data_IF_378066759351
#
_entry.id   IF_378066759351
#
_cell.length_a   1.000
_cell.length_b   1.000
_cell.length_c   1.000
_cell.angle_alpha   90.00
_cell.angle_beta   90.00
_cell.angle_gamma   90.00
#
_symmetry.space_group_name_H-M   'P 1'
#
loop_
_entity.id
_entity.type
_entity.pdbx_description
1 polymer ?
#
# COMPACT_ATOMS: atom_id res chain seq x y z
N UNK A 1 23.01 -7.90 0.20
CA UNK A 1 22.52 -6.25 0.51
C UNK A 1 23.24 -5.08 0.52
N UNK A 2 22.78 -3.81 0.00
CA UNK A 2 23.56 -2.11 0.48
C UNK A 2 23.50 -1.59 1.71
N UNK A 3 24.84 -1.63 2.44
CA UNK A 3 24.69 -1.32 3.57
C UNK A 3 23.78 0.41 3.91
N UNK A 4 23.59 1.33 2.65
CA UNK A 4 22.89 2.24 3.12
C UNK A 4 21.50 1.67 3.28
N UNK A 5 21.11 0.43 2.50
CA UNK A 5 19.07 0.25 2.79
C UNK A 5 18.95 -0.13 3.94
N UNK A 6 20.17 -0.99 4.99
CA UNK A 6 19.88 -1.80 5.88
C UNK A 6 20.05 -0.22 7.18
N UNK A 7 20.72 0.97 7.13
CA UNK A 7 21.25 1.88 7.64
C UNK A 7 19.80 2.89 7.63
N UNK A 8 19.24 3.15 6.55
CA UNK A 8 17.91 3.37 6.50
C UNK A 8 16.82 3.02 6.94
N UNK A 9 16.59 1.67 6.89
CA UNK A 9 15.69 1.09 7.81
C UNK A 9 15.78 1.24 9.48
N UNK A 10 17.13 1.38 9.90
CA UNK A 10 17.85 0.92 11.52
C UNK A 10 17.39 2.59 12.21
N UNK A 11 18.10 3.74 11.33
CA UNK A 11 17.73 4.81 11.14
C UNK A 11 16.41 5.67 10.99
N UNK A 12 15.46 5.40 10.72
CA UNK A 12 14.23 5.89 10.24
C UNK A 12 13.64 5.71 11.59
N UNK A 13 13.23 4.48 12.51
CA UNK A 13 13.00 4.33 13.75
C UNK A 13 13.45 5.14 14.92
N UNK A 14 14.16 5.48 14.87
CA UNK A 14 15.67 6.45 15.63
C UNK A 14 15.27 7.63 15.38
N UNK A 15 14.95 8.47 14.09
CA UNK A 15 14.69 10.01 14.11
C UNK A 15 13.01 9.76 14.04
N UNK A 16 12.07 8.62 14.57
CA UNK A 16 10.77 8.79 14.50
C UNK A 16 10.64 9.22 16.21
N UNK A 17 11.51 8.40 16.58
CA UNK A 17 11.65 8.50 18.15
C UNK A 17 11.88 9.70 18.48
N UNK A 18 13.18 10.38 18.30
CA UNK A 18 13.54 11.36 18.24
C UNK A 18 12.65 12.24 18.46
N UNK A 19 11.36 12.45 17.16
CA UNK A 19 10.28 13.77 16.74
C UNK A 19 9.22 13.05 17.52
N UNK A 20 9.64 12.17 18.54
CA UNK A 20 8.68 11.90 19.74
C UNK A 20 7.10 10.76 18.56
N UNK A 21 7.08 10.76 17.36
CA UNK A 21 6.16 10.23 16.79
C UNK A 21 5.71 8.31 17.19
N UNK A 22 4.71 8.29 17.83
CA UNK A 22 3.99 7.59 18.04
C UNK A 22 2.68 6.21 17.26
N UNK A 23 2.29 7.38 16.12
CA UNK A 23 1.25 7.00 15.47
C UNK A 23 1.34 7.34 13.93
N UNK A 24 0.99 6.88 13.15
CA UNK A 24 0.72 6.52 11.71
C UNK A 24 0.74 7.72 10.83
N UNK A 25 -0.53 8.26 11.45
CA UNK A 25 -0.54 9.57 10.60
C UNK A 25 0.49 10.82 10.74
N UNK A 26 0.98 10.88 11.93
CA UNK A 26 2.15 11.70 12.18
C UNK A 26 3.20 11.40 11.18
N UNK A 27 3.44 9.91 11.31
CA UNK A 27 4.74 9.42 10.57
C UNK A 27 3.97 9.83 9.29
N UNK A 28 3.56 9.11 8.12
CA UNK A 28 2.78 9.58 7.19
C UNK A 28 3.52 11.22 6.97
N UNK A 29 2.91 11.53 7.74
CA UNK A 29 3.11 13.71 7.35
C UNK A 29 4.75 14.01 7.68
N UNK A 30 5.39 13.20 8.62
CA UNK A 30 6.68 13.41 8.90
C UNK A 30 7.84 12.85 7.40
N UNK A 31 7.31 11.88 7.19
CA UNK A 31 8.16 10.89 6.19
C UNK A 31 8.99 12.04 4.64
N UNK A 32 7.83 12.69 4.16
CA UNK A 32 8.83 13.30 2.74
C UNK A 32 9.58 14.46 3.64
N UNK A 33 9.85 14.67 4.64
CA UNK A 33 10.99 16.07 5.22
C UNK A 33 11.93 15.44 5.49
N UNK A 34 11.53 14.03 6.56
CA UNK A 34 12.85 13.05 6.77
C UNK A 34 13.50 12.80 4.94
N UNK A 35 12.98 12.13 4.32
CA UNK A 35 13.59 11.71 3.10
C UNK A 35 14.30 12.92 2.13
N UNK A 36 13.83 13.78 2.25
CA UNK A 36 14.65 15.21 2.04
C UNK A 36 16.22 15.38 2.27
N UNK A 37 15.81 14.98 3.87
CA UNK A 37 17.40 15.43 4.59
C UNK A 37 17.94 14.34 4.64
N UNK A 38 17.70 13.29 4.37
CA UNK A 38 18.14 11.80 4.58
C UNK A 38 19.05 12.00 2.92
N UNK A 39 17.97 12.04 1.62
CA UNK A 39 19.04 11.78 0.93
C UNK A 39 19.71 13.32 0.53
N UNK A 40 19.72 14.18 1.66
CA UNK A 40 20.98 15.47 1.08
C UNK A 40 22.54 14.89 1.94
N UNK A 41 21.86 14.25 2.90
CA UNK A 41 23.30 13.65 3.53
C UNK A 41 23.91 12.57 3.31
N UNK A 42 23.04 11.60 2.51
CA UNK A 42 23.40 9.81 2.30
C UNK A 42 23.23 9.81 0.56
N UNK A 43 22.21 10.66 0.04
CA UNK A 43 22.56 9.78 -1.56
C UNK A 43 23.74 9.83 -2.10
N UNK A 44 24.10 8.80 -2.51
CA UNK A 44 25.08 9.21 -3.77
C UNK A 44 24.68 9.81 -5.11
N UNK A 45 25.24 10.62 -5.74
CA UNK A 45 25.53 11.07 -7.02
C UNK A 45 25.18 10.24 -7.73
N UNK A 46 24.55 9.49 -8.63
CA UNK A 46 24.25 8.62 -9.74
C UNK A 46 25.82 9.46 -10.93
N UNK A 47 26.20 8.47 -10.84
CA UNK A 47 27.52 8.55 -12.31
C UNK A 47 27.27 9.00 -13.59
N UNK A 48 25.91 8.15 -13.45
CA UNK A 48 24.93 8.69 -15.08
C UNK A 48 23.32 9.40 -14.77
N UNK A 49 23.47 10.66 -15.48
CA UNK A 49 22.63 11.54 -15.23
C UNK A 49 21.21 11.08 -15.83
N UNK A 50 21.13 9.92 -16.74
CA UNK A 50 19.58 9.55 -17.52
C UNK A 50 19.19 8.71 -16.40
N UNK A 51 17.81 9.15 -16.41
CA UNK A 51 16.94 7.87 -15.98
C UNK A 51 16.56 6.67 -16.18
N UNK A 52 17.35 5.61 -15.94
CA UNK A 52 17.47 4.62 -16.36
C UNK A 52 15.89 3.85 -15.87
N UNK A 53 14.41 4.35 -15.32
CA UNK A 53 13.37 3.60 -14.90
C UNK A 53 12.96 3.60 -15.66
N UNK A 54 12.27 2.35 -16.00
CA UNK A 54 10.94 2.45 -17.13
C UNK A 54 9.94 2.52 -16.65
N UNK A 55 8.89 3.01 -17.29
CA UNK A 55 7.73 3.67 -16.86
C UNK A 55 6.85 2.31 -17.02
N UNK A 56 5.41 1.82 -16.46
CA UNK A 56 5.20 1.07 -16.08
C UNK A 56 3.82 1.44 -17.59
N UNK A 57 3.81 -0.11 -18.07
CA UNK A 57 3.34 0.43 -19.17
C UNK A 57 1.45 0.11 -19.33
N UNK A 58 1.32 -0.68 -17.90
CA UNK A 58 -0.13 -1.23 -17.72
C UNK A 58 -0.85 -0.31 -16.93
N UNK A 59 -2.41 -0.13 -17.04
CA UNK A 59 -2.81 0.43 -16.13
C UNK A 59 -2.50 0.67 -14.71
N UNK A 60 -3.69 1.72 -14.05
CA UNK A 60 -3.41 1.72 -12.41
C UNK A 60 -4.29 0.50 -12.08
N UNK A 61 -5.17 -0.12 -13.01
CA UNK A 61 -6.13 -1.14 -12.21
C UNK A 61 -5.30 -2.25 -12.07
N UNK A 62 -4.65 -2.43 -13.23
CA UNK A 62 -4.08 -3.81 -13.50
C UNK A 62 -2.53 -3.96 -12.02
N UNK A 63 -2.22 -2.57 -11.73
CA UNK A 63 -1.27 -2.45 -10.78
C UNK A 63 -1.93 -2.77 -9.45
N UNK A 64 -2.71 -2.38 -9.51
CA UNK A 64 -3.40 -2.34 -7.58
C UNK A 64 -3.96 -3.89 -7.50
N UNK A 65 -4.29 -4.26 -8.71
CA UNK A 65 -4.52 -5.74 -8.62
C UNK A 65 -3.34 -6.46 -8.16
N UNK A 66 -2.26 -6.36 -9.02
CA UNK A 66 -1.05 -7.17 -8.79
C UNK A 66 -0.24 -7.17 -7.02
N UNK A 67 -0.27 -6.02 -6.70
CA UNK A 67 -0.01 -5.10 -5.63
C UNK A 67 -0.51 -5.02 -4.58
N UNK A 68 -2.17 -5.99 -4.24
CA UNK A 68 -2.54 -5.71 -3.57
C UNK A 68 -2.69 -7.85 -2.99
N UNK A 69 -3.28 -7.50 -1.85
CA UNK A 69 -4.16 -9.28 -1.19
C UNK A 69 -5.20 -9.21 -1.37
N UNK A 70 -5.21 -10.51 -2.41
CA UNK A 70 -6.70 -11.18 -2.62
C UNK A 70 -7.30 -11.80 -1.71
N UNK A 71 -8.26 -11.80 -1.23
CA UNK A 71 -8.90 -12.84 0.08
C UNK A 71 -10.50 -13.29 -0.64
N UNK A 72 -10.19 -14.53 -1.57
CA UNK A 72 -11.51 -14.97 -2.15
C UNK A 72 -12.31 -15.61 -0.68
N UNK A 73 -13.87 -14.89 -0.83
CA UNK A 73 -14.73 -15.33 0.13
C UNK A 73 -16.17 -15.20 -0.46
N UNK A 74 -17.21 -16.15 -0.27
CA UNK A 74 -18.26 -16.33 -0.86
C UNK A 74 -19.19 -15.67 0.48
N UNK A 75 -20.13 -14.75 -0.98
CA UNK A 75 -21.14 -14.13 -0.51
C UNK A 75 -22.38 -15.18 -0.02
N UNK A 76 -22.58 -14.18 1.30
CA UNK A 76 -24.25 -15.03 1.38
C UNK A 76 -25.62 -14.44 0.59
N UNK A 77 -26.90 -15.12 0.44
CA UNK A 77 -27.82 -15.01 0.04
C UNK A 77 -28.08 -13.93 -0.06
N UNK A 78 -27.42 -12.87 0.61
CA UNK A 78 -27.82 -11.62 0.99
C UNK A 78 -27.03 -10.55 0.57
N UNK A 79 -25.86 -11.05 -0.22
CA UNK A 79 -24.90 -10.73 -0.51
C UNK A 79 -23.65 -10.09 0.16
N UNK A 80 -23.82 -10.78 1.05
CA UNK A 80 -22.53 -9.89 2.36
C UNK A 80 -21.52 -11.33 2.83
N UNK A 81 -20.20 -10.69 3.29
CA UNK A 81 -19.19 -11.48 3.85
C UNK A 81 -19.01 -10.64 5.11
N UNK A 82 -18.59 -10.96 5.77
CA UNK A 82 -17.53 -10.68 6.95
C UNK A 82 -16.07 -10.70 6.56
N UNK A 83 -15.41 -9.54 7.21
CA UNK A 83 -14.05 -9.35 6.95
C UNK A 83 -13.35 -8.55 8.48
N UNK A 84 -12.50 -8.65 9.22
CA UNK A 84 -11.75 -8.02 10.14
C UNK A 84 -13.26 -7.66 10.77
N UNK A 85 -14.45 -8.00 12.05
CA UNK A 85 -15.05 -7.67 12.18
C UNK A 85 -16.18 -6.73 11.71
N UNK A 86 -16.17 -6.92 10.28
CA UNK A 86 -17.04 -5.56 9.76
C UNK A 86 -17.73 -6.22 8.69
N UNK A 87 -19.26 -6.06 8.77
CA UNK A 87 -19.90 -6.94 7.66
C UNK A 87 -19.88 -6.33 6.03
N UNK A 88 -19.45 -6.72 5.16
CA UNK A 88 -19.27 -5.71 3.94
C UNK A 88 -20.38 -6.20 3.06
N UNK A 89 -21.08 -5.39 2.61
CA UNK A 89 -22.79 -5.83 1.49
C UNK A 89 -22.43 -5.36 0.50
N UNK A 90 -22.33 -6.27 -0.34
CA UNK A 90 -22.49 -6.06 -2.33
C UNK A 90 -24.05 -5.11 -2.55
N UNK A 91 -23.76 -3.68 -2.76
CA UNK A 91 -24.90 -2.83 -2.97
C UNK A 91 -25.12 -3.28 -4.64
N UNK A 92 -26.30 -3.50 -5.22
CA UNK A 92 -26.15 -4.14 -6.32
C UNK A 92 -27.54 -2.31 -7.25
N UNK A 93 -27.15 -2.42 -8.40
CA UNK A 93 -28.30 -1.34 -9.01
C UNK A 93 -29.27 -1.62 -10.09
N UNK A 94 -30.01 -3.26 -9.47
CA UNK A 94 -30.78 -4.22 -9.89
C UNK A 94 -31.08 -5.30 -9.01
N UNK A 95 -32.06 -5.78 -9.77
CA UNK A 95 -32.83 -7.06 -9.02
C UNK A 95 -31.80 -8.06 -8.54
N UNK A 96 -31.42 -8.65 -7.29
CA UNK A 96 -30.28 -9.03 -6.49
C UNK A 96 -29.95 -10.49 -6.68
N UNK A 97 -30.69 -10.79 -8.05
CA UNK A 97 -30.87 -12.59 -7.92
C UNK A 97 -29.50 -13.35 -8.99
N UNK A 98 -28.98 -12.45 -9.55
CA UNK A 98 -27.89 -12.61 -10.38
C UNK A 98 -26.81 -13.38 -9.49
N UNK A 99 -26.36 -12.52 -8.19
CA UNK A 99 -24.99 -12.80 -7.45
C UNK A 99 -25.21 -13.68 -6.66
N UNK A 100 -26.51 -14.42 -6.46
CA UNK A 100 -26.08 -15.36 -5.62
C UNK A 100 -25.12 -16.68 -5.61
N UNK A 101 -24.30 -16.95 -5.00
CA UNK A 101 -22.96 -17.43 -5.06
C UNK A 101 -22.05 -17.30 -5.74
N UNK A 102 -21.83 -15.86 -6.30
CA UNK A 102 -21.03 -15.15 -6.67
C UNK A 102 -19.39 -14.80 -5.97
N UNK A 103 -18.04 -14.82 -6.11
CA UNK A 103 -17.18 -15.05 -5.79
C UNK A 103 -16.56 -13.61 -5.88
N UNK A 104 -16.64 -12.38 -4.73
CA UNK A 104 -15.89 -11.29 -4.46
C UNK A 104 -14.37 -11.82 -3.97
N UNK A 105 -13.72 -10.78 -4.67
CA UNK A 105 -12.36 -10.64 -4.73
C UNK A 105 -12.59 -9.29 -3.63
N UNK A 106 -11.97 -9.58 -2.02
CA UNK A 106 -11.61 -8.58 -1.23
C UNK A 106 -10.42 -7.78 -1.75
N UNK A 107 -9.94 -6.76 -2.22
CA UNK A 107 -8.85 -6.59 -2.71
C UNK A 107 -7.92 -5.26 -1.37
N UNK A 108 -7.26 -5.93 -0.96
CA UNK A 108 -6.02 -5.21 0.22
C UNK A 108 -5.00 -4.45 -0.33
N UNK A 109 -5.01 -3.20 -0.81
CA UNK A 109 -3.99 -2.59 -1.11
C UNK A 109 -2.92 -2.27 -0.20
N UNK A 110 -1.69 -2.54 -0.79
CA UNK A 110 -0.50 -2.45 0.80
C UNK A 110 -0.16 -1.22 0.91
#
# INVERSE_FOLDING_TARGET
>A
MERVNQTLQDRLIKEMRLAGINDMDSANTWLPGYIKDFNRRFAVVSKDTFDAHLAYPGTRASLLRTLSVHVAKTLSKNLSCPHENQLLQVATTGTGLGLQGAQGYDTRVL
#
